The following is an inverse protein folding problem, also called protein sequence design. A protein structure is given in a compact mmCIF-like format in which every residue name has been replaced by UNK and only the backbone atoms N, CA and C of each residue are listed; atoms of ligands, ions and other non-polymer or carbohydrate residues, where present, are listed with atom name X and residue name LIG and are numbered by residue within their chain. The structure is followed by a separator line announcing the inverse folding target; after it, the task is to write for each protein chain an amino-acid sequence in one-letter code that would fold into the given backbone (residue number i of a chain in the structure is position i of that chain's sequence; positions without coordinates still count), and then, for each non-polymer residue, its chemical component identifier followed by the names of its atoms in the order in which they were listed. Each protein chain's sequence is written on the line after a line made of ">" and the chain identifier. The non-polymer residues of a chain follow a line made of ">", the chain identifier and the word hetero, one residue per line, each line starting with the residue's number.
data_IF_552567553824
#
_entry.id   IF_552567553824
#
_cell.length_a   1.000
_cell.length_b   1.000
_cell.length_c   1.000
_cell.angle_alpha   90.00
_cell.angle_beta   90.00
_cell.angle_gamma   90.00
#
_symmetry.space_group_name_H-M   'P 1'
#
loop_
_entity.id
_entity.type
_entity.pdbx_description
1 polymer ?
#
# COMPACT_ATOMS: atom_id res chain seq x y z
N UNK A 1 6.75 8.05 -18.41
CA UNK A 1 6.36 6.22 -17.82
C UNK A 1 4.87 6.46 -17.78
N UNK A 2 4.76 5.41 -18.07
CA UNK A 2 3.50 5.23 -17.91
C UNK A 2 3.74 4.51 -16.74
N UNK A 3 3.11 4.77 -15.73
CA UNK A 3 2.54 3.70 -14.50
C UNK A 3 1.79 3.05 -15.03
N UNK A 4 2.25 1.76 -14.09
CA UNK A 4 1.05 0.65 -14.04
C UNK A 4 -0.21 1.52 -13.10
N UNK A 5 -1.18 1.02 -13.42
CA UNK A 5 -2.46 1.71 -12.54
C UNK A 5 -2.64 0.74 -11.58
N UNK A 6 -2.29 0.46 -10.74
CA UNK A 6 -2.81 0.15 -9.58
C UNK A 6 -3.95 -0.05 -8.80
N UNK A 7 -4.95 -1.28 -8.93
CA UNK A 7 -6.41 -1.41 -8.57
C UNK A 7 -6.15 -0.48 -6.83
N UNK A 8 -7.70 0.00 -6.92
CA UNK A 8 -7.93 0.45 -5.86
C UNK A 8 -7.95 -0.66 -4.75
N UNK A 9 -7.11 -0.56 -3.23
CA UNK A 9 -7.61 -1.30 -2.24
C UNK A 9 -8.82 -1.32 -1.37
N UNK A 10 -9.30 -1.92 -0.97
CA UNK A 10 -10.36 -1.70 0.46
C UNK A 10 -9.52 -1.78 1.49
N UNK A 11 -10.20 -1.47 1.98
CA UNK A 11 -9.81 -0.97 3.65
C UNK A 11 -9.63 -2.51 4.15
N UNK A 12 -10.41 -3.81 3.64
CA UNK A 12 -9.78 -5.00 4.36
C UNK A 12 -8.90 -5.55 3.88
N UNK A 13 -8.49 -5.44 2.03
CA UNK A 13 -7.34 -5.83 1.13
C UNK A 13 -6.49 -5.02 1.65
N UNK A 14 -6.27 -4.06 1.89
CA UNK A 14 -5.16 -3.40 2.52
C UNK A 14 -4.73 -3.90 4.12
N UNK A 15 -5.57 -4.13 4.77
CA UNK A 15 -5.21 -4.87 5.71
C UNK A 15 -4.72 -6.38 5.70
N UNK A 16 -5.00 -6.89 4.78
CA UNK A 16 -4.74 -8.11 4.48
C UNK A 16 -3.00 -7.96 3.65
N UNK A 17 -2.98 -6.87 2.92
CA UNK A 17 -1.81 -6.72 2.21
C UNK A 17 -0.77 -6.46 3.39
N UNK A 18 -0.98 -5.89 4.34
CA UNK A 18 0.25 -5.55 5.57
C UNK A 18 0.25 -6.76 6.05
N UNK A 19 -0.34 -7.74 6.18
CA UNK A 19 -0.12 -8.84 6.87
C UNK A 19 0.73 -9.74 5.98
N UNK A 20 0.15 -9.59 4.24
CA UNK A 20 1.24 -10.53 3.81
C UNK A 20 2.92 -9.67 3.54
N UNK A 21 2.80 -8.50 3.58
CA UNK A 21 4.30 -7.58 3.26
C UNK A 21 4.44 -7.98 4.31
N UNK A 22 3.92 -8.35 5.88
CA UNK A 22 4.90 -8.58 7.10
C UNK A 22 5.49 -10.28 6.97
N UNK A 23 4.51 -10.89 6.68
CA UNK A 23 5.00 -12.77 6.41
C UNK A 23 5.95 -12.86 5.47
N UNK A 24 5.92 -12.39 4.19
CA UNK A 24 6.14 -12.30 2.73
C UNK A 24 5.21 -13.42 2.02
N UNK A 25 4.33 -14.08 2.60
CA UNK A 25 3.63 -15.07 2.36
C UNK A 25 2.81 -15.59 3.92
N UNK A 26 1.48 -15.76 2.83
CA UNK A 26 0.76 -16.75 4.28
C UNK A 26 -0.40 -17.24 3.23
N UNK A 27 -0.98 -18.39 4.21
CA UNK A 27 -2.33 -19.19 3.67
C UNK A 27 -3.60 -18.14 4.29
N UNK A 28 -4.48 -18.64 3.64
CA UNK A 28 -5.77 -17.58 3.97
C UNK A 28 -6.14 -17.56 5.26
N UNK A 29 -5.78 -18.60 6.21
CA UNK A 29 -5.75 -19.47 7.81
C UNK A 29 -4.99 -18.55 8.34
N UNK A 30 -3.39 -18.46 7.45
CA UNK A 30 -2.68 -17.43 8.66
C UNK A 30 -2.87 -16.21 8.25
N UNK A 31 -3.46 -15.65 7.19
CA UNK A 31 -4.21 -13.97 7.75
C UNK A 31 -5.27 -13.84 8.21
N UNK A 32 -6.30 -14.54 8.30
CA UNK A 32 -7.09 -14.31 9.13
C UNK A 32 -6.73 -13.95 10.66
N UNK A 33 -5.40 -15.37 10.95
CA UNK A 33 -5.23 -15.18 12.52
C UNK A 33 -4.59 -14.37 12.88
N UNK A 34 -3.93 -13.25 11.85
CA UNK A 34 -3.47 -12.09 12.15
C UNK A 34 -3.75 -11.18 12.30
N UNK A 35 -5.43 -11.01 12.36
CA UNK A 35 -6.46 -10.24 12.62
C UNK A 35 -6.52 -10.11 14.19
N UNK A 36 -6.85 -9.17 14.72
CA UNK A 36 -7.20 -9.40 16.54
C UNK A 36 -8.78 -10.22 16.57
N UNK A 37 -8.64 -11.29 17.55
CA UNK A 37 -9.43 -11.36 17.49
C UNK A 37 -11.17 -10.66 17.70
N UNK A 38 -10.74 -9.94 18.51
CA UNK A 38 -12.32 -9.25 18.67
C UNK A 38 -12.66 -8.59 17.22
N UNK A 39 -13.57 -8.95 16.31
CA UNK A 39 -13.72 -8.39 15.14
C UNK A 39 -13.34 -9.02 14.18
N UNK A 40 -12.25 -10.03 14.19
CA UNK A 40 -11.59 -10.98 13.10
C UNK A 40 -12.51 -11.17 12.05
N UNK A 41 -12.50 -10.95 10.55
CA UNK A 41 -13.52 -11.14 9.61
C UNK A 41 -12.99 -13.26 9.58
N UNK A 42 -14.18 -13.17 9.15
CA UNK A 42 -14.55 -14.71 9.07
C UNK A 42 -13.50 -15.39 7.96
N UNK A 43 -13.00 -16.62 7.88
CA UNK A 43 -12.79 -17.04 7.00
C UNK A 43 -12.78 -17.25 5.68
N UNK A 44 -14.90 -17.20 5.81
CA UNK A 44 -14.93 -16.85 4.44
C UNK A 44 -14.64 -15.96 4.00
N UNK A 45 -15.17 -14.87 4.30
CA UNK A 45 -14.85 -13.26 4.19
C UNK A 45 -13.56 -13.01 3.71
N UNK A 46 -12.12 -13.89 4.72
CA UNK A 46 -10.99 -13.70 3.80
C UNK A 46 -10.57 -14.21 2.54
N UNK A 47 -10.98 -15.28 2.43
CA UNK A 47 -11.03 -16.03 1.49
C UNK A 47 -11.45 -15.36 0.00
N UNK A 48 -12.92 -14.84 0.24
CA UNK A 48 -13.32 -14.62 -0.77
C UNK A 48 -12.87 -13.04 -1.08
N UNK A 49 -12.24 -12.64 -0.05
CA UNK A 49 -11.45 -11.09 -0.74
C UNK A 49 -9.61 -11.39 -1.33
N UNK A 50 -9.73 -12.56 -0.85
CA UNK A 50 -8.34 -13.11 -1.79
C UNK A 50 -8.37 -13.51 -2.65
N UNK A 51 -9.02 -14.29 -2.97
CA UNK A 51 -9.78 -14.91 -4.30
C UNK A 51 -9.90 -13.35 -5.43
N UNK A 52 -11.17 -12.19 -4.72
CA UNK A 52 -10.83 -11.03 -5.38
C UNK A 52 -9.66 -10.20 -5.85
N UNK A 53 -8.74 -10.39 -5.06
CA UNK A 53 -7.55 -9.64 -4.72
C UNK A 53 -6.60 -10.39 -6.14
N UNK A 54 -6.06 -11.69 -5.93
CA UNK A 54 -6.07 -12.43 -6.94
C UNK A 54 -6.20 -12.18 -8.08
N UNK A 55 -7.52 -12.29 -8.45
CA UNK A 55 -8.11 -11.58 -9.91
C UNK A 55 -7.78 -10.18 -10.41
N UNK A 56 -7.73 -9.59 -9.41
CA UNK A 56 -7.02 -8.31 -9.63
C UNK A 56 -5.51 -8.04 -10.10
N UNK A 57 -4.87 -9.22 -9.58
CA UNK A 57 -3.57 -9.54 -9.59
C UNK A 57 -2.76 -8.57 -8.78
N UNK A 58 -3.51 -8.55 -7.32
CA UNK A 58 -2.56 -7.93 -6.31
C UNK A 58 -1.68 -9.17 -5.66
N UNK A 59 -2.25 -10.28 -5.57
CA UNK A 59 -1.39 -11.43 -4.80
C UNK A 59 -1.47 -12.24 -5.52
N UNK A 60 -0.47 -13.82 -5.61
CA UNK A 60 -0.76 -14.75 -6.81
C UNK A 60 -0.56 -16.17 -5.25
N UNK A 61 -1.10 -16.93 -5.84
CA UNK A 61 -0.63 -18.15 -5.30
C UNK A 61 0.90 -18.78 -5.90
N UNK A 62 1.70 -19.49 -4.64
CA UNK A 62 2.84 -19.51 -4.73
C UNK A 62 3.06 -21.08 -4.62
N UNK A 63 2.26 -21.93 -3.93
CA UNK A 63 2.32 -22.94 -3.32
C UNK A 63 1.37 -23.90 -2.85
N UNK A 64 1.83 -24.64 -1.93
CA UNK A 64 0.68 -25.41 -1.58
C UNK A 64 1.60 -25.69 0.23
N UNK A 65 0.93 -25.72 0.92
CA UNK A 65 0.51 -26.63 2.64
C UNK A 65 0.24 -27.21 2.88
N UNK A 66 0.41 -28.67 2.34
CA UNK A 66 -1.24 -29.48 2.65
C UNK A 66 -2.44 -29.52 1.66
N UNK A 67 -3.06 -28.95 2.22
CA UNK A 67 -4.50 -29.11 1.32
C UNK A 67 -4.56 -27.01 0.96
N UNK A 68 -3.83 -26.30 1.71
CA UNK A 68 -4.14 -25.10 1.87
C UNK A 68 -3.08 -24.66 0.84
N UNK A 69 -3.92 -23.50 -0.18
CA UNK A 69 -2.92 -22.50 -0.95
C UNK A 69 -2.10 -21.66 -0.11
N UNK A 70 -1.04 -20.94 -0.77
CA UNK A 70 -0.04 -19.63 0.03
C UNK A 70 0.19 -18.61 -1.07
N UNK A 71 -0.11 -17.52 -0.50
CA UNK A 71 -0.40 -16.65 -1.06
C UNK A 71 0.61 -15.60 -0.89
N UNK A 72 1.26 -14.34 -1.56
CA UNK A 72 2.35 -13.83 -1.89
C UNK A 72 1.83 -12.44 -2.24
N UNK A 73 2.23 -11.31 -2.05
CA UNK A 73 1.84 -10.21 -2.87
C UNK A 73 2.56 -9.77 -3.90
N UNK A 74 1.63 -9.20 -4.99
CA UNK A 74 2.68 -9.02 -6.53
C UNK A 74 2.71 -7.31 -6.64
N UNK A 75 2.14 -6.74 -5.40
CA UNK A 75 2.58 -5.24 -5.17
C UNK A 75 3.08 -4.86 -4.06
N UNK A 76 4.24 -4.06 -3.86
CA UNK A 76 4.87 -3.69 -2.74
C UNK A 76 4.12 -2.59 -2.04
N UNK A 77 4.95 -2.33 -0.70
CA UNK A 77 4.17 -2.05 0.06
C UNK A 77 3.99 -0.26 -0.35
N UNK A 78 5.35 0.34 -0.59
CA UNK A 78 5.92 1.14 -1.39
C UNK A 78 4.19 1.47 -2.23
N UNK A 79 4.07 0.96 -3.62
CA UNK A 79 3.59 1.43 -4.40
C UNK A 79 2.28 1.41 -4.01
N UNK A 80 1.90 0.57 -2.89
CA UNK A 80 0.70 0.38 -3.03
C UNK A 80 0.18 2.29 -2.11
N UNK A 81 1.17 2.47 -0.90
CA UNK A 81 1.25 3.74 -0.30
C UNK A 81 0.98 4.96 -0.99
N UNK A 82 2.09 4.79 -2.06
CA UNK A 82 2.03 5.82 -3.03
C UNK A 82 0.44 6.34 -3.97
N UNK A 83 -0.28 5.27 -4.03
CA UNK A 83 -1.43 5.13 -4.60
C UNK A 83 -2.15 5.54 -3.68
N UNK A 84 -1.96 5.37 -2.40
CA UNK A 84 -2.91 6.25 -1.05
C UNK A 84 -2.60 7.52 -1.00
N UNK A 85 -1.31 7.62 -1.50
CA UNK A 85 -0.99 9.30 -1.23
C UNK A 85 -2.04 10.08 -2.62
N UNK A 86 -1.94 9.65 -3.85
CA UNK A 86 -2.27 10.48 -5.28
C UNK A 86 -3.97 10.59 -4.65
N UNK A 87 -4.87 9.31 -4.49
CA UNK A 87 -5.42 9.15 -3.93
C UNK A 87 -6.30 10.52 -2.84
N UNK A 88 -5.45 10.79 -1.87
CA UNK A 88 -5.72 11.76 -1.17
C UNK A 88 -5.65 12.97 -1.50
N UNK A 89 -4.60 13.41 -2.60
CA UNK A 89 -4.60 14.07 -2.90
C UNK A 89 -5.19 14.94 -4.16
N UNK A 90 -6.43 13.57 -4.91
CA UNK A 90 -6.99 13.62 -5.96
C UNK A 90 -8.33 14.29 -4.96
N UNK A 91 -8.60 14.06 -3.62
CA UNK A 91 -9.48 14.61 -2.46
C UNK A 91 -9.43 15.92 -2.21
N UNK A 92 -7.98 16.34 -2.40
CA UNK A 92 -8.12 17.88 -2.44
C UNK A 92 -7.71 18.80 -3.29
N UNK A 93 -8.21 18.12 -4.51
CA UNK A 93 -8.19 18.81 -5.67
C UNK A 93 -6.87 19.08 -6.26
N UNK A 94 -5.83 18.09 -5.80
CA UNK A 94 -4.06 18.50 -5.70
C UNK A 94 -3.40 19.32 -5.56
N UNK A 95 -4.02 19.74 -4.06
CA UNK A 95 -3.59 20.87 -3.32
C UNK A 95 -2.36 20.08 -2.15
N UNK A 96 -1.31 19.83 -3.11
CA UNK A 96 -0.39 19.38 -1.83
C UNK A 96 0.11 20.51 -0.77
N UNK A 97 0.07 21.88 -1.06
CA UNK A 97 0.73 22.36 0.13
C UNK A 97 -0.59 22.83 1.01
N UNK A 98 -1.72 22.44 0.76
CA UNK A 98 -2.82 22.02 2.11
C UNK A 98 -1.91 21.04 3.15
N UNK A 99 -1.78 20.03 2.45
CA UNK A 99 -1.38 18.75 3.12
C UNK A 99 0.27 18.88 3.60
N UNK A 100 0.80 19.59 2.79
CA UNK A 100 2.04 19.92 3.64
C UNK A 100 2.13 20.68 4.58
N UNK A 101 1.48 21.79 4.75
CA UNK A 101 1.10 22.85 6.21
C UNK A 101 0.28 22.09 7.30
N UNK A 102 -0.03 20.97 6.85
CA UNK A 102 -1.40 20.36 7.63
C UNK A 102 0.04 19.56 8.81
N UNK A 103 1.03 19.09 8.17
CA UNK A 103 2.09 17.73 8.55
C UNK A 103 3.09 18.74 9.01
N UNK A 104 3.26 19.82 8.66
CA UNK A 104 4.33 21.07 9.22
C UNK A 104 3.40 21.62 10.94
N UNK A 105 2.51 21.91 10.65
CA UNK A 105 1.30 22.67 11.69
C UNK A 105 1.22 21.13 13.32
N UNK A 106 0.96 20.22 12.23
CA UNK A 106 1.23 18.92 13.56
C UNK A 106 2.27 18.22 13.87
N UNK A 107 3.52 18.78 13.76
CA UNK A 107 4.45 18.19 13.74
C UNK A 107 5.05 17.23 13.27
N UNK A 108 4.27 16.85 11.99
CA UNK A 108 4.75 15.47 11.32
C UNK A 108 5.89 15.69 10.58
N UNK A 109 6.06 17.22 9.73
CA UNK A 109 7.30 17.31 9.22
C UNK A 109 8.13 18.17 10.13
N UNK A 110 8.83 17.75 9.80
CA UNK A 110 10.06 18.53 10.73
C UNK A 110 11.16 19.44 9.55
N UNK A 111 11.91 20.69 10.45
CA UNK A 111 12.71 20.91 9.72
C UNK A 111 13.66 20.17 8.06
N UNK A 112 14.44 19.23 9.19
CA UNK A 112 15.00 17.77 8.65
C UNK A 112 14.53 17.72 7.21
N UNK A 113 13.09 17.21 7.35
CA UNK A 113 11.94 16.58 6.11
C UNK A 113 12.04 17.65 5.28
N UNK A 114 11.75 18.97 5.47
CA UNK A 114 11.49 19.58 4.50
C UNK A 114 13.05 20.22 4.03
N UNK A 115 13.99 19.76 4.84
CA UNK A 115 15.43 20.11 3.82
C UNK A 115 15.94 19.09 2.94
N UNK A 116 15.10 17.63 3.30
CA UNK A 116 15.53 16.40 2.55
C UNK A 116 14.95 16.93 1.43
N UNK A 117 13.43 17.31 1.59
CA UNK A 117 12.64 17.53 0.46
C UNK A 117 13.21 18.43 -0.23
N UNK A 118 14.04 19.41 -0.08
CA UNK A 118 14.18 20.73 -1.10
C UNK A 118 15.67 20.25 -1.72
N UNK A 119 16.35 19.03 -1.06
CA UNK A 119 17.06 18.55 -1.72
C UNK A 119 16.77 17.32 -2.74
N UNK A 120 15.75 16.91 -2.68
CA UNK A 120 15.05 16.29 -3.48
C UNK A 120 14.46 16.99 -4.98
N UNK A 121 14.32 18.04 -4.54
CA UNK A 121 13.35 19.17 -5.79
C UNK A 121 15.00 19.64 -6.31
N UNK A 122 15.93 20.23 -5.90
CA UNK A 122 17.23 20.33 -6.57
C UNK A 122 17.19 19.46 -7.32
N UNK A 123 17.32 18.41 -7.02
CA UNK A 123 17.80 17.17 -7.58
C UNK A 123 17.43 16.98 -8.71
N UNK A 124 15.61 16.65 -8.91
CA UNK A 124 14.54 16.79 -9.93
C UNK A 124 14.99 17.82 -10.83
N UNK A 125 14.59 19.08 -10.49
CA UNK A 125 15.10 20.19 -11.31
C UNK A 125 16.02 19.89 -11.88
N UNK A 126 17.28 20.13 -11.66
CA UNK A 126 18.73 19.95 -12.26
C UNK A 126 18.88 18.79 -13.09
N UNK A 127 18.71 17.63 -12.75
CA UNK A 127 18.97 16.21 -13.28
C UNK A 127 18.31 16.35 -14.32
N UNK A 128 17.31 16.67 -14.47
CA UNK A 128 16.33 17.25 -15.71
C UNK A 128 16.48 17.31 -16.67
N UNK A 129 17.68 17.17 -16.89
CA UNK A 129 18.14 17.40 -17.86
C UNK A 129 17.19 16.94 -18.93
N UNK A 130 17.07 17.26 -19.60
CA UNK A 130 16.89 16.84 -20.13
C UNK A 130 16.92 15.72 -20.97
N UNK A 131 16.66 15.66 -20.99
CA UNK A 131 17.26 14.47 -21.29
C UNK A 131 16.73 14.11 -21.96
#
# INVERSE_FOLDING_TARGET
>A
MRHLKLPKLSKLELQIMEMLWGRAKASIREVQQGFPEKGRPTYGTIQTTMYRMEIKNIVRRVGKVGNFHIFEPLVSREAAQLRLVDELLAIFGGRSQLVMMHLVKSGRLKLEDVKEAEREIRKIAGGKKPS
#
